data_IF_856147375130
#
_entry.id   IF_856147375130
#
_cell.length_a   1.000
_cell.length_b   1.000
_cell.length_c   1.000
_cell.angle_alpha   90.00
_cell.angle_beta   90.00
_cell.angle_gamma   90.00
#
_symmetry.space_group_name_H-M   'P 1'
#
loop_
_entity.id
_entity.type
_entity.pdbx_description
1 polymer ?
#
# COMPACT_ATOMS: atom_id res chain seq x y z
N UNK A 1 1.68 -0.79 20.61
CA UNK A 1 1.23 -0.46 21.98
C UNK A 1 3.26 -0.82 21.93
N UNK A 2 3.83 0.71 22.95
CA UNK A 2 5.09 0.73 23.25
C UNK A 2 4.83 -0.24 24.76
N UNK A 3 5.98 -1.03 25.20
CA UNK A 3 6.16 -1.77 26.51
C UNK A 3 7.36 -1.22 26.87
N UNK A 4 8.45 -1.40 26.24
CA UNK A 4 9.76 -0.76 26.91
C UNK A 4 10.42 -1.63 27.96
N UNK A 5 11.92 -1.70 28.70
CA UNK A 5 12.13 -2.06 30.20
C UNK A 5 12.66 -3.22 29.89
N UNK A 6 13.34 -3.76 30.67
CA UNK A 6 14.42 -4.90 30.70
C UNK A 6 13.36 -6.00 30.82
N UNK A 7 13.73 -6.83 29.65
CA UNK A 7 13.58 -7.83 29.41
C UNK A 7 11.95 -8.06 28.60
N UNK A 8 11.96 -6.88 27.96
CA UNK A 8 10.57 -6.55 27.25
C UNK A 8 11.17 -5.95 25.74
N UNK A 9 10.34 -6.30 24.82
CA UNK A 9 10.40 -5.54 23.86
C UNK A 9 10.16 -4.30 23.50
N UNK A 10 10.30 -3.19 22.73
CA UNK A 10 10.01 -2.20 22.69
C UNK A 10 8.65 -1.35 22.57
N UNK A 11 8.23 -2.27 21.23
CA UNK A 11 6.92 -2.29 20.78
C UNK A 11 6.44 -3.89 20.52
N UNK A 12 5.09 -3.76 20.62
CA UNK A 12 4.59 -5.12 19.81
C UNK A 12 3.28 -4.28 19.09
N UNK A 13 3.51 -4.94 18.24
CA UNK A 13 2.01 -4.72 16.74
C UNK A 13 1.52 -5.55 16.39
N UNK A 14 -0.03 -5.06 16.56
CA UNK A 14 -0.87 -6.46 16.53
C UNK A 14 -2.28 -5.42 15.53
N UNK A 15 -2.83 -6.68 15.05
CA UNK A 15 -3.91 -6.27 13.60
C UNK A 15 -4.43 -7.93 13.48
N UNK A 16 -5.45 -7.62 12.87
CA UNK A 16 -6.28 -9.24 12.06
C UNK A 16 -5.93 -9.15 10.69
N UNK A 17 -5.58 -10.14 10.32
CA UNK A 17 -5.43 -10.55 8.86
C UNK A 17 -6.73 -11.08 8.33
N UNK A 18 -6.91 -10.89 7.31
CA UNK A 18 -7.83 -11.26 6.11
C UNK A 18 -8.65 -11.96 6.33
N UNK A 19 -8.20 -13.54 7.00
CA UNK A 19 -8.97 -14.35 7.85
C UNK A 19 -9.86 -14.41 8.72
N UNK A 20 -9.34 -13.50 9.56
CA UNK A 20 -9.73 -12.77 10.75
C UNK A 20 -9.02 -13.08 11.91
N UNK A 21 -7.69 -13.81 12.14
CA UNK A 21 -6.97 -13.78 12.87
C UNK A 21 -5.98 -12.88 13.54
N UNK A 22 -5.83 -12.92 14.71
CA UNK A 22 -5.22 -12.00 15.59
C UNK A 22 -3.92 -12.68 14.94
N UNK A 23 -3.35 -11.48 14.79
CA UNK A 23 -1.69 -11.72 14.20
C UNK A 23 -1.02 -10.72 15.35
N UNK A 24 0.05 -11.31 15.48
CA UNK A 24 1.53 -10.07 16.18
C UNK A 24 2.52 -10.18 15.46
N UNK A 25 2.94 -8.70 16.03
CA UNK A 25 4.76 -8.72 16.20
C UNK A 25 5.58 -8.21 16.95
N UNK A 26 6.72 -8.62 17.14
CA UNK A 26 7.53 -7.58 18.05
C UNK A 26 8.49 -6.49 17.02
N UNK A 27 8.45 -5.48 17.77
CA UNK A 27 9.68 -4.12 17.32
C UNK A 27 10.74 -4.06 18.05
N UNK A 28 11.92 -4.62 17.82
CA UNK A 28 12.88 -4.46 18.69
C UNK A 28 14.05 -3.16 18.15
N UNK A 29 13.86 -2.23 18.80
CA UNK A 29 14.62 -0.85 18.68
C UNK A 29 16.07 -0.81 19.35
N UNK A 30 17.08 -0.72 18.05
CA UNK A 30 18.65 -0.82 18.03
C UNK A 30 19.42 0.95 17.63
N UNK A 31 19.78 1.11 18.70
CA UNK A 31 20.18 2.84 18.63
C UNK A 31 22.01 2.49 18.95
N UNK A 32 22.82 2.89 18.20
CA UNK A 32 23.85 2.61 18.66
C UNK A 32 24.77 4.20 17.72
N UNK A 33 25.44 4.66 18.54
CA UNK A 33 26.09 5.80 18.14
C UNK A 33 26.95 5.92 16.81
N UNK A 34 27.41 4.47 16.20
CA UNK A 34 28.04 4.42 14.87
C UNK A 34 27.03 4.68 13.46
N UNK A 35 25.63 4.38 14.00
CA UNK A 35 24.05 4.47 13.31
C UNK A 35 23.82 2.89 12.20
N UNK A 36 25.06 1.43 12.75
CA UNK A 36 24.70 0.26 12.06
C UNK A 36 24.96 -0.14 13.03
N UNK A 37 23.87 -1.15 13.11
CA UNK A 37 23.87 -2.20 13.68
C UNK A 37 24.19 -3.64 13.37
N UNK A 38 24.90 -4.04 13.88
CA UNK A 38 25.42 -5.34 13.52
C UNK A 38 25.14 -6.75 14.28
N UNK A 39 25.37 -7.94 13.94
CA UNK A 39 25.06 -9.25 14.52
C UNK A 39 25.02 -9.51 15.95
N UNK A 40 26.45 -8.59 16.48
CA UNK A 40 26.84 -8.85 17.94
C UNK A 40 25.69 -7.58 18.77
N UNK A 41 25.20 -7.03 18.05
CA UNK A 41 24.10 -6.35 18.62
C UNK A 41 22.40 -6.68 18.88
N UNK A 42 22.59 -7.77 18.80
CA UNK A 42 21.27 -8.59 18.45
C UNK A 42 21.65 -9.95 19.33
N UNK A 43 20.68 -10.48 19.85
CA UNK A 43 20.78 -11.32 20.67
C UNK A 43 19.43 -12.79 20.42
N UNK A 44 20.33 -13.51 20.02
CA UNK A 44 19.43 -14.43 19.73
C UNK A 44 18.18 -14.93 20.43
N UNK A 45 18.70 -15.31 21.76
CA UNK A 45 17.86 -15.75 23.16
C UNK A 45 16.97 -14.90 23.28
N UNK A 46 17.56 -13.34 23.39
CA UNK A 46 16.70 -12.03 24.09
C UNK A 46 15.36 -12.32 22.74
N UNK A 47 15.27 -12.38 21.65
CA UNK A 47 14.75 -12.39 20.17
C UNK A 47 13.35 -13.49 20.63
N UNK A 48 14.10 -14.72 20.72
CA UNK A 48 13.12 -15.99 20.67
C UNK A 48 12.57 -16.20 22.53
N UNK A 49 12.78 -15.64 23.48
CA UNK A 49 12.11 -15.15 24.55
C UNK A 49 11.13 -13.95 24.69
N UNK A 50 11.62 -12.89 23.81
CA UNK A 50 10.16 -11.84 23.68
C UNK A 50 9.27 -12.34 22.55
N UNK A 51 9.95 -13.41 21.65
CA UNK A 51 8.27 -13.85 20.68
C UNK A 51 7.83 -14.99 21.28
N UNK A 52 8.25 -15.42 22.38
CA UNK A 52 7.58 -16.72 23.05
C UNK A 52 6.69 -16.09 24.50
N UNK A 53 6.81 -14.77 24.74
CA UNK A 53 6.86 -14.06 25.74
C UNK A 53 4.86 -13.34 25.38
N UNK A 54 5.46 -13.00 24.03
CA UNK A 54 4.11 -11.95 23.68
C UNK A 54 3.47 -12.58 22.52
N UNK A 55 3.61 -14.17 22.27
CA UNK A 55 3.35 -14.76 21.52
C UNK A 55 3.35 -14.17 20.30
N UNK A 56 4.40 -13.81 19.76
CA UNK A 56 4.24 -12.89 18.46
C UNK A 56 4.70 -14.69 17.22
N UNK A 57 3.79 -13.69 16.35
CA UNK A 57 3.84 -14.50 14.88
C UNK A 57 5.30 -13.96 14.09
N UNK A 58 6.00 -12.76 14.48
CA UNK A 58 6.35 -12.05 13.46
C UNK A 58 7.01 -11.51 14.53
N UNK A 59 8.78 -11.25 13.94
CA UNK A 59 9.79 -10.22 14.70
C UNK A 59 10.35 -9.41 13.80
N UNK A 60 10.90 -8.02 14.24
CA UNK A 60 11.78 -7.01 13.81
C UNK A 60 12.19 -6.27 14.29
N UNK A 61 13.37 -6.01 13.56
CA UNK A 61 14.57 -5.34 14.24
C UNK A 61 14.44 -3.72 13.46
N UNK A 62 14.85 -2.99 13.96
CA UNK A 62 14.38 -1.04 13.85
C UNK A 62 16.08 -0.66 14.20
N UNK A 63 16.63 0.06 13.58
CA UNK A 63 17.74 0.86 13.78
C UNK A 63 18.14 1.75 12.41
N UNK A 64 19.00 2.62 12.92
CA UNK A 64 19.57 3.89 11.56
C UNK A 64 20.24 3.15 10.49
N UNK A 65 20.63 1.87 10.44
CA UNK A 65 21.17 0.72 9.85
C UNK A 65 21.64 -0.69 9.66
N UNK A 66 22.07 -0.96 8.96
CA UNK A 66 22.35 -2.60 9.60
C UNK A 66 23.38 -2.69 8.28
N UNK A 67 25.16 -3.11 9.42
CA UNK A 67 25.87 -3.44 8.50
C UNK A 67 26.70 -5.03 8.56
N UNK A 68 26.61 -5.60 7.64
CA UNK A 68 27.56 -7.25 7.62
C UNK A 68 26.37 -7.98 7.41
N UNK A 69 27.02 -8.87 6.71
CA UNK A 69 26.38 -10.04 6.22
C UNK A 69 25.71 -11.33 7.31
N UNK A 70 26.53 -11.13 8.21
CA UNK A 70 25.60 -11.49 9.41
C UNK A 70 24.59 -11.39 10.11
N UNK A 71 24.39 -10.38 9.81
CA UNK A 71 23.00 -10.39 10.34
C UNK A 71 22.04 -10.19 9.37
N UNK A 72 22.28 -9.66 7.86
CA UNK A 72 21.45 -10.24 7.16
C UNK A 72 21.58 -11.97 7.09
N UNK A 73 21.90 -12.60 6.85
CA UNK A 73 22.04 -13.94 7.03
C UNK A 73 21.33 -14.17 8.85
N UNK A 74 21.35 -13.75 9.37
CA UNK A 74 20.18 -14.22 10.96
C UNK A 74 19.17 -13.77 10.56
N UNK A 75 18.85 -12.74 9.80
CA UNK A 75 17.51 -12.45 9.47
C UNK A 75 16.99 -13.10 8.74
N UNK A 76 17.33 -13.93 7.81
CA UNK A 76 17.24 -14.28 6.78
C UNK A 76 16.30 -15.95 7.19
N UNK A 77 17.55 -16.74 8.43
CA UNK A 77 17.50 -17.97 9.14
C UNK A 77 16.31 -17.62 10.04
N UNK A 78 16.63 -16.85 11.06
CA UNK A 78 15.11 -16.43 11.62
C UNK A 78 13.71 -15.57 11.55
N UNK A 79 13.72 -15.63 9.83
CA UNK A 79 12.23 -15.10 9.70
C UNK A 79 12.58 -13.47 10.05
N UNK A 80 13.57 -12.83 11.00
CA UNK A 80 13.51 -11.87 11.41
C UNK A 80 13.32 -10.09 9.95
N UNK A 81 12.39 -9.40 9.85
CA UNK A 81 12.61 -8.15 9.80
C UNK A 81 13.70 -6.88 9.84
N UNK A 82 14.40 -6.71 8.79
CA UNK A 82 15.38 -5.78 9.43
C UNK A 82 14.98 -4.02 8.64
N UNK A 83 14.51 -3.35 9.36
CA UNK A 83 13.69 -2.01 9.08
C UNK A 83 14.74 -0.49 9.49
N UNK A 84 14.98 0.05 8.51
CA UNK A 84 15.37 1.63 9.13
C UNK A 84 14.72 2.30 9.57
N UNK A 85 15.03 3.36 10.09
CA UNK A 85 14.27 4.33 10.63
C UNK A 85 13.80 5.02 9.88
N UNK A 86 14.48 5.53 8.71
CA UNK A 86 14.48 6.35 7.28
C UNK A 86 13.17 5.37 6.56
N UNK A 87 13.38 4.23 6.42
CA UNK A 87 12.23 3.40 5.50
C UNK A 87 11.35 3.15 6.64
N UNK A 88 10.91 3.10 7.62
CA UNK A 88 9.66 3.61 8.45
C UNK A 88 8.65 4.63 8.13
N UNK A 89 9.60 5.65 8.01
CA UNK A 89 8.91 6.91 8.11
C UNK A 89 9.02 7.32 6.32
N UNK A 90 9.59 6.44 5.51
CA UNK A 90 9.13 6.67 4.22
C UNK A 90 8.04 6.13 3.83
N UNK A 91 7.78 4.56 4.14
CA UNK A 91 6.19 4.07 4.38
C UNK A 91 5.20 4.62 4.88
N UNK A 92 5.66 5.56 6.35
CA UNK A 92 4.43 5.82 6.66
C UNK A 92 4.15 7.21 5.93
N UNK A 93 4.47 7.80 5.20
CA UNK A 93 4.00 9.18 4.31
C UNK A 93 3.26 8.50 2.91
N UNK A 94 4.22 7.33 2.49
CA UNK A 94 3.11 6.61 2.05
C UNK A 94 2.23 6.34 1.88
N UNK A 95 1.56 5.43 3.02
CA UNK A 95 0.18 5.02 3.91
C UNK A 95 -0.25 6.18 3.67
N UNK A 96 0.02 7.24 4.06
CA UNK A 96 -1.00 8.63 3.97
C UNK A 96 -1.87 8.62 2.30
N UNK A 97 -0.58 8.69 1.67
CA UNK A 97 -0.73 9.44 0.38
C UNK A 97 -1.77 8.40 -0.10
N UNK A 98 -1.22 7.14 -0.08
CA UNK A 98 -2.22 6.11 -0.83
C UNK A 98 -3.23 5.25 0.12
N UNK A 99 -3.14 5.68 0.64
CA UNK A 99 -4.50 5.35 1.88
C UNK A 99 -4.31 3.56 2.16
N UNK A 100 -3.29 3.13 2.52
CA UNK A 100 -2.88 2.17 2.83
C UNK A 100 -3.37 1.51 4.34
N UNK A 101 -4.31 0.69 4.43
CA UNK A 101 -5.15 -0.34 5.79
C UNK A 101 -3.24 -0.32 6.58
N UNK A 102 -3.95 -0.88 7.92
CA UNK A 102 -3.49 -1.54 8.69
C UNK A 102 -2.21 -3.32 8.36
N UNK A 103 -2.82 -3.88 7.45
CA UNK A 103 -2.68 -4.70 6.96
C UNK A 103 -1.92 -4.88 6.09
N UNK A 104 -1.77 -3.95 5.24
CA UNK A 104 -1.06 -3.79 3.75
C UNK A 104 -0.14 -3.08 4.70
N UNK A 105 0.50 -2.09 5.62
CA UNK A 105 1.32 -2.12 6.12
C UNK A 105 2.05 -2.62 7.09
N UNK A 106 1.61 -3.75 7.66
CA UNK A 106 2.05 -4.80 8.48
C UNK A 106 2.81 -5.54 7.68
N UNK A 107 2.76 -6.07 6.42
CA UNK A 107 3.73 -7.32 5.38
C UNK A 107 5.08 -6.61 5.42
N UNK A 108 5.72 -5.17 6.37
CA UNK A 108 6.99 -4.56 6.49
C UNK A 108 7.46 -5.75 7.70
N UNK A 109 6.78 -6.26 8.53
CA UNK A 109 7.05 -6.75 9.69
C UNK A 109 7.06 -8.24 9.12
N UNK A 110 6.29 -9.01 8.45
CA UNK A 110 6.11 -10.60 8.15
C UNK A 110 6.99 -11.43 7.79
N UNK A 111 8.67 -10.78 7.16
CA UNK A 111 9.46 -11.41 6.84
C UNK A 111 10.78 -10.41 6.49
N UNK A 112 11.52 -11.09 6.03
CA UNK A 112 12.93 -10.25 5.32
C UNK A 112 12.40 -9.71 4.09
N UNK A 113 11.62 -10.16 3.42
CA UNK A 113 11.82 -9.62 2.16
C UNK A 113 10.40 -8.85 2.32
N UNK A 114 9.54 -8.53 3.16
CA UNK A 114 8.61 -7.81 3.45
C UNK A 114 8.75 -6.36 3.23
N UNK A 115 9.38 -5.84 3.37
CA UNK A 115 10.19 -4.37 2.59
C UNK A 115 9.72 -4.74 0.76
N UNK A 116 10.61 -5.30 0.02
CA UNK A 116 10.18 -5.61 -1.09
C UNK A 116 8.91 -5.60 -1.54
N UNK A 117 7.59 -6.87 -0.22
CA UNK A 117 6.56 -7.07 -1.14
C UNK A 117 5.25 -5.71 -1.06
N UNK A 118 6.13 -4.84 0.32
CA UNK A 118 5.26 -3.49 0.42
C UNK A 118 5.49 -2.27 -0.83
N UNK A 119 6.95 -2.00 -1.34
CA UNK A 119 7.23 -1.46 -2.44
C UNK A 119 6.70 -2.29 -3.33
N UNK A 120 6.14 -3.22 -3.55
CA UNK A 120 5.51 -3.70 -5.02
C UNK A 120 4.27 -3.42 -4.75
N UNK A 121 3.20 -3.27 -3.60
CA UNK A 121 2.07 -2.92 -3.28
C UNK A 121 2.05 -1.65 -3.80
N UNK A 122 2.83 -0.82 -3.20
CA UNK A 122 2.94 0.77 -3.14
C UNK A 122 3.36 0.95 -4.53
N UNK A 123 3.94 0.41 -5.40
CA UNK A 123 4.17 0.85 -6.67
C UNK A 123 2.79 0.25 -7.47
N UNK A 124 2.33 -0.37 -7.10
CA UNK A 124 1.33 -0.50 -7.83
C UNK A 124 0.03 0.11 -7.66
N UNK A 125 -0.46 0.46 -6.44
CA UNK A 125 -0.99 1.70 -5.56
C UNK A 125 -1.17 2.92 -6.68
N UNK A 126 0.70 3.23 -6.73
CA UNK A 126 0.69 4.70 -7.47
C UNK A 126 0.93 4.24 -8.76
N UNK A 127 0.87 3.36 -9.70
CA UNK A 127 0.13 2.85 -11.14
C UNK A 127 -0.87 3.68 -11.15
N UNK A 128 -1.60 2.55 -9.97
CA UNK A 128 -3.35 2.92 -10.38
C UNK A 128 -3.71 3.86 -10.29
N UNK A 129 -3.64 4.93 -9.37
CA UNK A 129 -3.76 6.30 -9.40
C UNK A 129 -3.30 7.02 -10.53
N UNK A 130 -2.17 7.25 -11.11
CA UNK A 130 -1.84 7.40 -12.03
C UNK A 130 -2.21 7.41 -13.27
N UNK A 131 -3.44 6.35 -13.28
CA UNK A 131 -3.63 5.53 -14.43
C UNK A 131 -4.81 6.07 -14.36
N UNK A 132 -5.40 6.39 -13.50
CA UNK A 132 -7.18 7.06 -13.04
C UNK A 132 -6.99 8.51 -13.37
N UNK A 133 -6.14 9.23 -13.21
CA UNK A 133 -5.47 10.47 -13.22
C UNK A 133 -5.42 10.69 -15.07
N UNK A 134 -4.57 9.93 -15.49
CA UNK A 134 -4.63 9.82 -17.15
C UNK A 134 -5.77 9.61 -17.68
N UNK A 135 -6.41 8.42 -17.51
CA UNK A 135 -7.47 7.93 -18.14
C UNK A 135 -9.02 9.53 -17.80
N UNK A 136 -8.93 10.07 -16.55
CA UNK A 136 -10.12 11.47 -16.17
C UNK A 136 -9.56 12.65 -17.41
N UNK A 137 -8.27 12.65 -17.31
CA UNK A 137 -7.46 13.92 -18.02
C UNK A 137 -7.89 13.76 -19.15
N UNK A 138 -7.70 12.30 -20.04
CA UNK A 138 -7.79 12.31 -21.66
C UNK A 138 -9.79 12.19 -21.66
N UNK A 139 -10.27 11.42 -21.04
CA UNK A 139 -11.88 11.34 -21.26
C UNK A 139 -12.31 12.92 -21.42
N UNK A 140 -11.43 14.40 -20.55
CA UNK A 140 -11.91 15.56 -20.49
C UNK A 140 -11.45 15.98 -21.71
N UNK A 141 -10.26 15.79 -22.18
CA UNK A 141 -9.90 16.02 -23.17
C UNK A 141 -10.21 16.43 -24.68
N UNK A 142 -10.78 14.98 -24.79
CA UNK A 142 -11.40 14.34 -26.09
C UNK A 142 -12.89 14.17 -26.30
N UNK A 143 -13.80 14.45 -25.07
CA UNK A 143 -15.22 14.53 -24.86
C UNK A 143 -15.73 15.75 -25.66
N UNK A 144 -14.92 16.37 -25.91
CA UNK A 144 -15.43 17.64 -27.15
C UNK A 144 -15.78 17.27 -28.84
N UNK A 145 -14.39 16.00 -29.16
CA UNK A 145 -14.71 14.79 -30.26
C UNK A 145 -15.27 14.48 -30.40
N UNK A 146 -15.59 13.17 -29.13
CA UNK A 146 -16.14 12.04 -29.02
C UNK A 146 -17.02 11.80 -28.41
N UNK A 147 -17.86 11.65 -28.83
CA UNK A 147 -19.09 11.35 -27.60
C UNK A 147 -19.26 10.44 -26.72
N UNK A 148 -18.79 9.04 -27.13
CA UNK A 148 -18.42 8.02 -25.98
C UNK A 148 -16.99 7.74 -26.53
N UNK A 149 -16.08 6.83 -25.46
CA UNK A 149 -15.26 6.28 -25.92
C UNK A 149 -14.69 4.57 -25.02
N UNK A 150 -14.20 3.93 -25.94
CA UNK A 150 -14.33 2.37 -25.26
C UNK A 150 -12.63 2.38 -24.71
N UNK A 151 -12.81 1.25 -23.99
CA UNK A 151 -11.60 0.99 -23.04
C UNK A 151 -10.34 0.76 -24.07
N UNK A 152 -10.62 0.16 -25.56
CA UNK A 152 -9.83 0.04 -26.33
C UNK A 152 -9.97 1.19 -27.51
N UNK A 153 -10.28 2.38 -27.93
CA UNK A 153 -10.05 3.65 -27.84
C UNK A 153 -9.25 4.36 -26.99
N UNK A 154 -9.44 4.13 -25.45
CA UNK A 154 -8.53 4.59 -24.72
C UNK A 154 -7.27 4.47 -24.71
N UNK A 155 -7.26 3.11 -25.26
CA UNK A 155 -5.79 2.08 -25.53
C UNK A 155 -4.89 2.52 -26.34
N UNK A 156 -5.56 2.84 -27.37
CA UNK A 156 -5.09 3.62 -28.70
C UNK A 156 -4.68 4.91 -28.42
N UNK A 157 -5.66 5.99 -27.40
CA UNK A 157 -4.86 7.38 -27.12
C UNK A 157 -3.19 7.01 -26.49
N UNK A 158 -3.52 6.21 -25.81
CA UNK A 158 -2.61 6.53 -24.48
C UNK A 158 -1.37 5.28 -25.15
N UNK A 159 -1.21 4.66 -25.84
CA UNK A 159 -0.09 3.49 -26.44
C UNK A 159 1.21 3.90 -26.60
N UNK A 160 1.11 5.48 -27.14
CA UNK A 160 2.20 6.45 -27.09
C UNK A 160 2.86 6.78 -25.86
N UNK A 161 2.20 6.84 -24.85
CA UNK A 161 2.90 7.48 -23.59
C UNK A 161 3.76 6.86 -22.99
N UNK A 162 4.85 7.22 -22.19
CA UNK A 162 5.41 6.92 -21.78
C UNK A 162 4.63 6.16 -20.59
N UNK A 163 5.03 4.67 -19.75
CA UNK A 163 4.30 3.83 -19.04
C UNK A 163 3.14 3.51 -19.83
N UNK A 164 2.82 3.38 -21.12
CA UNK A 164 1.71 3.06 -21.74
C UNK A 164 0.82 2.01 -20.98
N UNK A 165 -0.59 2.05 -20.82
CA UNK A 165 -1.29 0.87 -20.00
C UNK A 165 -1.14 -0.12 -20.80
N UNK A 166 -1.68 -1.42 -20.10
CA UNK A 166 -2.34 -2.61 -21.26
C UNK A 166 -3.84 -2.11 -21.16
N UNK A 167 -4.50 -2.82 -21.82
CA UNK A 167 -5.77 -3.25 -22.20
C UNK A 167 -6.50 -3.58 -21.06
N UNK A 168 -6.42 -4.56 -20.18
CA UNK A 168 -7.06 -4.80 -18.72
C UNK A 168 -6.65 -3.87 -17.60
N UNK A 169 -5.52 -3.30 -17.23
CA UNK A 169 -5.13 -2.01 -16.58
C UNK A 169 -6.47 -0.69 -16.66
N UNK A 170 -6.77 -0.83 -17.87
CA UNK A 170 -7.77 0.76 -18.79
C UNK A 170 -9.42 -0.37 -18.05
N UNK A 171 -9.41 -1.54 -18.57
CA UNK A 171 -10.86 -2.34 -17.96
C UNK A 171 -10.86 -1.98 -16.65
N UNK A 172 -10.03 -2.01 -16.08
CA UNK A 172 -9.99 -2.29 -14.26
C UNK A 172 -10.24 -0.75 -13.59
N UNK A 173 -9.73 0.25 -14.43
CA UNK A 173 -10.27 1.48 -14.03
C UNK A 173 -11.30 1.92 -14.67
N UNK A 174 -11.91 1.51 -16.08
CA UNK A 174 -13.11 2.11 -16.52
C UNK A 174 -14.16 1.52 -15.48
N UNK A 175 -14.14 0.16 -15.10
CA UNK A 175 -14.81 -0.46 -14.03
C UNK A 175 -15.36 0.07 -12.83
N UNK A 176 -14.13 0.59 -12.06
CA UNK A 176 -14.42 1.38 -10.83
C UNK A 176 -14.41 2.61 -11.04
N UNK A 177 -14.34 3.18 -12.27
CA UNK A 177 -14.85 4.73 -12.17
C UNK A 177 -16.13 4.54 -13.12
N UNK A 178 -16.63 3.43 -13.23
CA UNK A 178 -18.32 3.43 -13.53
C UNK A 178 -19.26 2.81 -12.75
N UNK A 179 -18.58 2.34 -11.09
CA UNK A 179 -19.64 1.91 -10.67
C UNK A 179 -20.90 2.87 -9.75
N UNK A 180 -21.66 2.60 -9.05
CA UNK A 180 -22.46 3.77 -8.31
C UNK A 180 -21.79 4.62 -7.27
N UNK A 181 -21.10 4.10 -6.53
CA UNK A 181 -20.41 4.60 -5.64
C UNK A 181 -19.62 6.05 -6.03
N UNK A 182 -18.63 5.52 -7.53
CA UNK A 182 -17.61 6.80 -7.65
C UNK A 182 -18.51 7.22 -9.05
N UNK A 183 -19.03 6.39 -9.91
CA UNK A 183 -20.27 7.25 -10.64
C UNK A 183 -19.47 8.43 -11.73
N UNK A 184 -18.22 8.05 -12.17
CA UNK A 184 -17.35 9.38 -12.88
C UNK A 184 -17.64 8.88 -13.93
N UNK A 185 -17.87 7.47 -14.50
CA UNK A 185 -18.28 7.51 -15.70
C UNK A 185 -19.16 6.48 -15.91
N UNK A 186 -20.19 6.56 -17.46
CA UNK A 186 -21.60 6.33 -17.40
C UNK A 186 -21.62 5.51 -18.72
N UNK A 187 -21.81 4.28 -18.52
CA UNK A 187 -22.04 3.43 -19.53
C UNK A 187 -22.85 3.55 -20.55
N UNK A 188 -22.48 3.89 -21.92
CA UNK A 188 -23.67 4.52 -22.93
C UNK A 188 -24.42 3.11 -23.98
N UNK A 189 -23.51 2.41 -24.86
CA UNK A 189 -23.25 1.02 -25.37
C UNK A 189 -22.67 0.02 -24.91
N UNK A 190 -23.42 -0.53 -24.31
CA UNK A 190 -22.80 -2.81 -23.86
C UNK A 190 -22.60 -3.04 -25.42
N UNK A 191 -20.84 -3.54 -25.22
CA UNK A 191 -20.92 -4.51 -26.45
C UNK A 191 -20.66 -5.83 -26.09
N UNK A 192 -20.37 -6.86 -26.79
CA UNK A 192 -20.27 -8.05 -26.57
C UNK A 192 -18.73 -8.31 -26.02
N UNK A 193 -17.78 -7.51 -26.48
CA UNK A 193 -16.21 -7.68 -26.04
C UNK A 193 -16.35 -6.16 -24.91
N UNK A 194 -16.29 -6.19 -23.71
CA UNK A 194 -16.05 -5.77 -22.73
C UNK A 194 -15.34 -3.86 -23.40
N UNK A 195 -14.20 -4.75 -24.04
CA UNK A 195 -13.04 -3.45 -24.45
C UNK A 195 -13.65 -2.75 -25.40
N UNK A 196 -15.25 -3.10 -25.61
CA UNK A 196 -15.79 -2.07 -27.04
C UNK A 196 -17.07 -1.42 -26.63
N UNK A 197 -16.48 -2.32 -25.36
CA UNK A 197 -18.45 -1.24 -24.46
C UNK A 197 -17.77 0.48 -24.62
N UNK A 198 -18.83 1.40 -24.71
CA UNK A 198 -18.89 2.61 -24.57
C UNK A 198 -19.12 3.02 -23.35
N UNK A 199 -18.12 4.34 -22.89
CA UNK A 199 -18.61 5.37 -21.75
C UNK A 199 -18.71 6.98 -22.24
N UNK A 200 -19.01 7.36 -21.27
CA UNK A 200 -19.36 8.97 -21.06
C UNK A 200 -18.88 9.69 -20.10
N UNK A 201 -18.32 10.66 -19.70
CA UNK A 201 -17.48 11.18 -18.67
C UNK A 201 -18.87 12.02 -17.84
N UNK A 202 -19.40 12.07 -16.77
CA UNK A 202 -20.35 12.70 -16.49
C UNK A 202 -19.33 13.73 -15.29
N UNK A 203 -20.34 14.69 -14.61
CA UNK A 203 -19.46 15.59 -14.09
C UNK A 203 -18.97 15.29 -12.67
N UNK A 204 -17.60 14.85 -13.04
CA UNK A 204 -16.43 14.56 -12.27
C UNK A 204 -16.58 15.28 -10.99
N UNK A 205 -17.00 16.82 -11.18
CA UNK A 205 -16.35 17.69 -9.86
C UNK A 205 -17.73 17.38 -8.76
N UNK A 206 -18.55 16.84 -9.23
CA UNK A 206 -19.32 16.70 -8.37
C UNK A 206 -19.67 15.14 -7.67
N UNK A 207 -18.97 14.23 -8.25
CA UNK A 207 -18.28 13.14 -7.48
C UNK A 207 -17.35 13.33 -6.30
N UNK A 208 -16.04 14.25 -7.02
CA UNK A 208 -15.64 14.48 -6.12
C UNK A 208 -16.04 15.32 -4.55
N UNK A 209 -16.93 16.56 -5.03
CA UNK A 209 -17.76 17.31 -3.60
C UNK A 209 -18.29 15.49 -3.04
N UNK A 210 -19.45 14.68 -3.48
CA UNK A 210 -19.99 13.41 -2.68
C UNK A 210 -18.89 12.61 -2.26
N UNK A 211 -17.40 12.54 -2.56
CA UNK A 211 -16.59 11.92 -2.11
C UNK A 211 -16.26 12.42 -0.92
N UNK A 212 -15.80 13.87 -0.64
CA UNK A 212 -15.11 15.04 0.26
C UNK A 212 -16.67 14.97 1.37
N UNK A 213 -17.32 15.00 0.91
CA UNK A 213 -18.72 14.97 1.99
C UNK A 213 -18.88 13.65 2.84
N UNK A 214 -18.67 12.49 1.81
CA UNK A 214 -18.64 11.20 2.83
C UNK A 214 -17.40 10.84 3.58
N UNK A 215 -16.19 11.33 2.75
CA UNK A 215 -14.94 11.34 3.82
C UNK A 215 -15.14 12.36 4.77
N UNK A 216 -15.73 13.17 4.93
CA UNK A 216 -15.30 14.03 6.11
C UNK A 216 -16.61 13.88 7.33
N UNK A 217 -17.79 12.97 6.76
CA UNK A 217 -18.86 12.25 7.83
C UNK A 217 -18.33 11.17 8.16
N UNK A 218 -17.25 10.07 7.48
CA UNK A 218 -16.58 9.30 8.02
C UNK A 218 -15.09 9.97 9.29
N UNK A 219 -14.65 11.02 8.61
CA UNK A 219 -13.81 11.70 9.96
C UNK A 219 -14.17 11.97 10.86
N UNK A 220 -15.82 12.71 11.27
CA UNK A 220 -16.18 13.29 12.41
C UNK A 220 -16.82 12.30 12.95
N UNK A 221 -17.19 11.25 12.67
CA UNK A 221 -17.39 10.26 13.27
C UNK A 221 -16.65 9.43 14.28
N UNK A 222 -15.13 9.12 13.47
CA UNK A 222 -14.08 9.05 14.35
C UNK A 222 -13.22 9.44 15.53
N UNK A 223 -13.79 10.85 15.14
CA UNK A 223 -13.36 12.01 16.68
C UNK A 223 -14.18 11.99 17.56
N UNK A 224 -15.25 11.08 17.94
CA UNK A 224 -16.30 10.91 18.70
C UNK A 224 -16.26 9.81 19.25
#
# INVERSE_FOLDING_TARGET
KRVGGPGNTDVVVRWIDDEGKKVTAIVDAKSKSSGQVSHNDVSDVAIDAHKEKNNADYVAIVGAGFSGDTIKNFASRKKVALITDQELIDIAKKAEELGLNLQEIAIIFQSPDGKSRLQELISTKQREQNLIELIVATFRKEQEMLESISARDMFLLLRMTDNSPSLEEILNVFSLLSTDEIDVLEMNKQASAKENTTYTMKNAKATVNRLKMIANAIEKGIEK
#
